data_IF_661154445743
#
_entry.id   IF_661154445743
#
_cell.length_a   1.000
_cell.length_b   1.000
_cell.length_c   1.000
_cell.angle_alpha   90.00
_cell.angle_beta   90.00
_cell.angle_gamma   90.00
#
_symmetry.space_group_name_H-M   'P 1'
#
loop_
_entity.id
_entity.type
_entity.pdbx_description
1 polymer ?
#
# COMPACT_ATOMS: atom_id res chain seq x y z
N UNK A 1 -20.21 7.61 -6.66
CA UNK A 1 -19.33 6.64 -5.96
C UNK A 1 -19.17 5.28 -6.36
N UNK A 2 -17.78 4.55 -7.17
CA UNK A 2 -17.52 3.31 -6.96
C UNK A 2 -16.55 2.74 -6.09
N UNK A 3 -17.19 1.43 -5.52
CA UNK A 3 -16.11 0.68 -4.60
C UNK A 3 -15.62 -0.36 -5.64
N UNK A 4 -14.29 -0.55 -5.59
CA UNK A 4 -12.98 -1.55 -5.77
C UNK A 4 -13.20 -2.40 -4.57
N UNK A 5 -13.00 -3.28 -5.07
CA UNK A 5 -12.40 -4.89 -3.56
C UNK A 5 -11.64 -5.44 -4.62
N UNK A 6 -10.34 -5.90 -3.99
CA UNK A 6 -9.87 -7.32 -4.31
C UNK A 6 -9.12 -7.76 -3.68
N UNK A 7 -9.19 -8.98 -3.06
CA UNK A 7 -8.59 -10.24 -2.69
C UNK A 7 -7.74 -11.04 -3.07
N UNK A 8 -6.68 -11.54 -2.25
CA UNK A 8 -6.09 -12.05 -2.64
C UNK A 8 -4.81 -13.29 -1.55
N UNK A 9 -4.41 -14.03 -1.38
CA UNK A 9 -3.34 -15.07 -0.47
C UNK A 9 -1.87 -14.40 -0.59
N UNK A 10 -0.77 -14.28 0.15
CA UNK A 10 0.56 -14.45 0.18
C UNK A 10 1.05 -15.68 0.71
N UNK A 11 1.88 -16.11 0.16
CA UNK A 11 1.99 -17.53 0.36
C UNK A 11 3.71 -16.98 1.57
N UNK A 12 3.42 -16.41 2.55
CA UNK A 12 4.50 -15.69 3.33
C UNK A 12 3.67 -15.54 4.77
N UNK A 13 4.19 -15.81 5.80
CA UNK A 13 3.57 -15.65 7.10
C UNK A 13 2.94 -14.19 7.58
N UNK A 14 2.77 -13.70 8.19
CA UNK A 14 2.21 -12.49 8.73
C UNK A 14 3.77 -11.45 9.14
N UNK A 15 4.10 -12.43 9.80
CA UNK A 15 5.13 -11.41 10.08
C UNK A 15 6.36 -11.05 8.86
N UNK A 16 6.66 -12.05 8.01
CA UNK A 16 7.21 -11.51 7.00
C UNK A 16 6.34 -10.64 6.00
N UNK A 17 4.74 -10.70 6.15
CA UNK A 17 4.19 -9.49 5.28
C UNK A 17 4.50 -8.03 6.05
N UNK A 18 3.91 -8.17 7.45
CA UNK A 18 3.81 -6.68 8.44
C UNK A 18 5.36 -6.60 8.64
N UNK A 19 6.38 -6.86 8.17
CA UNK A 19 7.76 -6.71 7.84
C UNK A 19 8.38 -5.98 6.97
N UNK A 20 7.98 -6.58 5.73
CA UNK A 20 8.27 -6.48 4.33
C UNK A 20 7.54 -5.32 3.60
N UNK A 21 5.85 -4.60 4.21
CA UNK A 21 4.87 -3.68 4.07
C UNK A 21 5.86 -2.60 4.02
N UNK A 22 6.70 -2.40 5.94
CA UNK A 22 7.48 -1.34 5.86
C UNK A 22 8.69 -0.55 4.44
N UNK A 23 9.00 -1.70 3.77
CA UNK A 23 10.03 -1.79 3.14
C UNK A 23 9.58 -1.82 1.58
N UNK A 24 8.08 -1.80 1.21
CA UNK A 24 7.53 -1.79 0.30
C UNK A 24 7.73 -1.16 -1.21
N UNK A 25 8.14 0.00 -0.96
CA UNK A 25 8.82 1.05 -1.69
C UNK A 25 10.85 1.52 -1.56
N UNK A 26 11.27 0.08 -2.10
CA UNK A 26 12.54 -0.06 -2.38
C UNK A 26 12.73 -0.21 -3.46
N UNK A 27 14.25 -0.62 -3.88
CA UNK A 27 15.19 -0.85 -5.06
C UNK A 27 14.75 -2.34 -5.79
N UNK A 28 13.99 -3.09 -4.89
CA UNK A 28 13.30 -4.27 -5.14
C UNK A 28 12.02 -4.51 -5.58
N UNK A 29 11.75 -3.24 -5.48
CA UNK A 29 10.23 -2.96 -6.26
C UNK A 29 9.99 -2.39 -7.50
N UNK A 30 10.16 -2.83 -8.48
CA UNK A 30 10.48 -1.93 -9.57
C UNK A 30 8.99 -1.60 -10.47
N UNK A 31 7.73 -2.35 -9.90
CA UNK A 31 6.15 -1.63 -10.43
C UNK A 31 5.73 -0.57 -9.72
N UNK A 32 6.17 -0.28 -8.55
CA UNK A 32 5.91 1.33 -7.77
C UNK A 32 6.77 2.56 -7.72
N UNK A 33 7.32 2.30 -9.28
CA UNK A 33 8.58 3.90 -9.70
C UNK A 33 7.81 4.94 -9.89
N UNK A 34 6.57 5.12 -9.33
CA UNK A 34 5.64 6.59 -9.60
C UNK A 34 5.92 7.08 -8.23
N UNK A 35 6.22 6.26 -6.74
CA UNK A 35 6.72 6.14 -5.50
C UNK A 35 8.15 6.64 -5.46
N UNK A 36 8.18 8.76 -5.12
CA UNK A 36 9.69 8.88 -5.17
C UNK A 36 9.79 9.29 -3.48
N UNK A 37 8.67 9.36 -2.82
CA UNK A 37 9.21 9.49 -1.34
C UNK A 37 8.21 8.58 -0.53
N UNK A 38 8.65 8.37 0.62
CA UNK A 38 7.65 7.89 1.77
C UNK A 38 8.06 8.31 3.19
N UNK A 39 7.46 9.32 3.81
CA UNK A 39 8.42 10.19 4.77
C UNK A 39 7.43 10.12 6.35
N UNK A 40 7.86 9.49 7.02
CA UNK A 40 6.71 9.32 8.52
C UNK A 40 6.78 10.46 9.45
N UNK A 41 5.29 10.74 9.22
CA UNK A 41 4.67 12.10 10.15
C UNK A 41 4.69 11.87 11.43
N UNK A 42 4.39 11.02 12.00
CA UNK A 42 4.17 10.68 13.06
C UNK A 42 4.03 8.76 13.12
N UNK A 43 4.41 8.61 14.43
CA UNK A 43 4.21 6.88 14.81
C UNK A 43 4.25 7.05 16.58
N UNK A 44 3.26 6.40 16.84
CA UNK A 44 2.73 6.63 18.15
C UNK A 44 2.64 4.67 18.80
N UNK A 45 3.17 4.38 19.91
CA UNK A 45 2.78 3.07 20.47
C UNK A 45 1.65 3.34 21.63
N UNK A 46 1.03 2.42 21.36
CA UNK A 46 -0.17 2.49 22.49
C UNK A 46 -0.01 1.58 23.76
N UNK A 47 0.19 1.63 25.17
CA UNK A 47 1.01 0.52 25.59
C UNK A 47 -0.48 0.16 26.18
N UNK A 48 -1.52 0.52 26.15
CA UNK A 48 -2.99 -0.38 26.98
C UNK A 48 -3.21 -1.49 25.73
N UNK A 49 -3.65 -0.98 24.23
CA UNK A 49 -3.83 -1.79 23.40
C UNK A 49 -2.44 -2.97 22.68
N UNK A 50 -1.32 -2.09 23.09
CA UNK A 50 -0.41 -3.19 22.45
C UNK A 50 -0.09 -2.54 20.82
N UNK A 51 -1.16 -1.47 19.96
CA UNK A 51 -0.77 -1.12 18.93
C UNK A 51 0.01 -0.11 18.19
N UNK A 52 0.41 -0.50 17.36
CA UNK A 52 1.32 0.51 16.87
C UNK A 52 0.46 1.13 15.48
N UNK A 53 0.40 2.44 15.97
CA UNK A 53 -0.09 3.66 14.75
C UNK A 53 1.27 4.46 14.34
N UNK A 54 0.96 4.29 12.74
CA UNK A 54 1.87 5.43 11.99
C UNK A 54 1.05 6.36 10.89
N UNK A 55 1.67 7.28 10.69
CA UNK A 55 0.86 8.28 9.53
C UNK A 55 2.15 8.48 9.16
N UNK A 56 2.22 8.14 7.33
CA UNK A 56 2.80 8.41 6.38
C UNK A 56 2.57 9.44 5.50
N UNK A 57 3.12 10.36 4.83
CA UNK A 57 3.37 10.98 3.73
C UNK A 57 3.83 9.99 2.52
N UNK A 58 2.96 9.92 1.27
CA UNK A 58 3.75 9.35 0.22
C UNK A 58 3.45 10.03 -1.08
N UNK A 59 4.56 10.47 -1.34
CA UNK A 59 5.07 11.52 -2.65
C UNK A 59 5.35 10.78 -3.52
N UNK A 60 4.19 10.84 -4.65
CA UNK A 60 4.04 9.85 -5.65
C UNK A 60 4.27 11.27 -7.03
N UNK A 61 5.26 10.47 -8.03
CA UNK A 61 5.36 11.82 -9.48
C UNK A 61 5.00 10.52 -10.26
N UNK A 62 3.43 11.30 -10.45
CA UNK A 62 2.83 10.41 -11.67
C UNK A 62 2.49 11.14 -12.78
N UNK A 63 2.41 10.93 -14.19
CA UNK A 63 1.57 12.03 -14.90
C UNK A 63 0.24 11.72 -14.74
N UNK A 64 -0.52 13.12 -14.28
CA UNK A 64 -1.80 12.80 -13.68
C UNK A 64 -2.29 12.68 -15.55
N UNK A 65 -4.09 12.03 -15.48
CA UNK A 65 -4.00 12.43 -16.50
C UNK A 65 -4.36 13.47 -17.08
N UNK A 66 -4.05 13.74 -18.58
CA UNK A 66 -3.48 14.84 -19.07
C UNK A 66 -4.64 15.72 -19.27
N UNK A 67 -6.21 15.47 -19.33
CA UNK A 67 -7.17 15.85 -18.98
C UNK A 67 -7.70 16.90 -17.67
N UNK A 68 -6.84 16.32 -16.58
CA UNK A 68 -6.92 16.74 -15.49
C UNK A 68 -5.66 17.83 -15.31
N UNK A 69 -4.58 17.68 -15.90
CA UNK A 69 -3.66 18.77 -16.04
C UNK A 69 -4.00 19.69 -16.85
N UNK A 70 -4.54 19.81 -17.46
CA UNK A 70 -5.66 20.71 -19.07
C UNK A 70 -6.64 21.11 -18.49
N UNK A 71 -7.51 21.01 -17.19
CA UNK A 71 -8.56 21.71 -16.49
C UNK A 71 -8.03 22.37 -15.44
N UNK A 72 -7.01 22.06 -14.81
CA UNK A 72 -6.93 22.62 -13.45
C UNK A 72 -5.56 22.69 -13.15
N UNK A 73 -4.59 22.54 -14.11
CA UNK A 73 -3.08 23.63 -13.90
C UNK A 73 -2.47 22.75 -12.90
N UNK A 74 -1.14 22.78 -13.20
CA UNK A 74 -0.39 21.97 -11.50
C UNK A 74 0.84 21.01 -11.90
N UNK A 75 1.30 20.44 -10.73
CA UNK A 75 2.27 19.55 -11.47
C UNK A 75 1.84 18.12 -11.36
N UNK A 76 2.75 17.29 -11.75
CA UNK A 76 3.12 15.74 -11.90
C UNK A 76 3.28 15.40 -10.43
N UNK A 77 3.25 16.00 -9.68
CA UNK A 77 3.87 15.24 -8.43
C UNK A 77 1.92 15.71 -7.56
N UNK A 78 1.87 14.72 -6.53
CA UNK A 78 0.53 13.69 -6.00
C UNK A 78 0.78 13.95 -4.13
N UNK A 79 0.50 14.11 -3.46
CA UNK A 79 0.76 13.44 -2.57
C UNK A 79 -0.71 12.63 -1.68
N UNK A 80 -0.31 11.42 -1.27
CA UNK A 80 -1.16 10.33 -0.67
C UNK A 80 -1.21 10.58 1.32
N UNK A 81 -2.00 10.85 1.87
CA UNK A 81 -1.73 10.25 3.28
C UNK A 81 -2.41 9.03 3.96
N UNK A 82 -1.45 8.26 4.73
CA UNK A 82 -1.67 6.92 5.07
C UNK A 82 -1.74 6.80 6.42
N UNK A 83 -2.47 6.34 7.14
CA UNK A 83 -2.45 5.67 8.62
C UNK A 83 -2.79 4.49 8.49
N UNK A 84 -1.51 3.88 9.08
CA UNK A 84 -1.56 2.13 9.18
C UNK A 84 -1.55 1.72 10.92
N UNK A 85 -2.16 0.61 11.30
CA UNK A 85 -2.22 0.01 12.59
C UNK A 85 -1.85 -1.57 12.27
N UNK A 86 -0.95 -1.72 13.10
CA UNK A 86 0.15 -2.74 13.27
C UNK A 86 -0.70 -3.76 14.94
N UNK A 87 -1.64 -4.23 15.11
CA UNK A 87 -2.24 -5.22 16.13
C UNK A 87 -0.95 -6.70 15.92
N UNK A 88 -0.46 -6.40 16.75
CA UNK A 88 0.47 -8.05 17.32
C UNK A 88 0.06 -8.76 17.32
N UNK A 89 -0.98 -8.49 18.91
CA UNK A 89 -2.12 -9.79 19.32
C UNK A 89 -3.28 -10.43 18.12
N UNK A 90 -3.62 -9.88 17.82
CA UNK A 90 -4.82 -10.28 16.64
C UNK A 90 -4.28 -10.80 15.14
N UNK A 91 -2.93 -10.14 15.39
CA UNK A 91 -2.17 -10.25 14.32
C UNK A 91 -2.45 -10.03 12.61
N UNK A 92 -3.04 -8.31 12.90
CA UNK A 92 -3.88 -7.64 11.67
C UNK A 92 -2.73 -6.58 11.66
N UNK A 93 -3.00 -6.22 10.02
CA UNK A 93 -1.90 -4.89 9.59
C UNK A 93 -3.05 -4.10 9.14
N UNK A 94 -3.54 -3.05 9.34
CA UNK A 94 -4.69 -2.63 8.74
C UNK A 94 -4.17 -1.03 8.36
N UNK A 95 -4.41 -0.84 7.04
CA UNK A 95 -3.65 0.62 6.54
C UNK A 95 -4.52 1.35 5.98
N UNK A 96 -4.78 2.61 6.21
CA UNK A 96 -5.95 3.28 5.67
C UNK A 96 -5.16 4.36 4.58
N UNK A 97 -5.75 4.75 3.79
CA UNK A 97 -5.43 5.72 2.54
C UNK A 97 -5.65 6.70 1.55
N UNK A 98 -5.16 8.02 2.06
CA UNK A 98 -6.36 9.11 1.02
C UNK A 98 -5.44 9.73 0.05
N UNK A 99 -6.14 10.26 -0.50
CA UNK A 99 -5.17 11.46 -1.63
C UNK A 99 -5.37 12.64 -0.93
N UNK A 100 -4.58 13.96 -1.10
CA UNK A 100 -4.40 14.71 -0.57
C UNK A 100 -4.92 16.20 -1.67
N UNK A 101 -3.17 15.64 -2.85
CA UNK A 101 -3.46 16.40 -4.37
C UNK A 101 -5.03 16.07 -4.45
N UNK A 102 -5.42 17.31 -4.95
CA UNK A 102 -7.03 16.80 -6.17
C UNK A 102 -8.45 16.43 -5.23
N UNK A 103 -7.90 15.92 -3.89
CA UNK A 103 -9.19 15.30 -3.24
C UNK A 103 -10.53 16.49 -3.46
N UNK A 104 -10.73 17.51 -3.85
CA UNK A 104 -11.82 18.56 -4.50
C UNK A 104 -12.28 18.00 -5.48
N UNK A 105 -11.56 17.40 -6.09
CA UNK A 105 -12.01 17.03 -7.68
C UNK A 105 -12.48 15.41 -7.47
N UNK A 106 -11.18 14.20 -6.65
CA UNK A 106 -11.52 13.59 -6.45
C UNK A 106 -10.94 12.60 -5.78
N UNK A 107 -12.17 12.37 -4.70
CA UNK A 107 -11.55 11.71 -3.25
C UNK A 107 -11.36 10.10 -3.54
N UNK A 108 -10.11 9.73 -3.02
CA UNK A 108 -9.95 7.79 -2.98
C UNK A 108 -9.42 7.97 -1.74
N UNK A 109 -10.17 6.72 -1.08
CA UNK A 109 -10.39 6.35 0.38
C UNK A 109 -9.45 4.60 -0.16
N UNK A 110 -8.66 3.85 0.31
CA UNK A 110 -8.11 2.76 0.32
C UNK A 110 -8.28 2.15 1.79
N UNK A 111 -8.54 1.05 2.01
CA UNK A 111 -8.16 0.33 3.30
C UNK A 111 -7.75 -0.98 2.86
N UNK A 112 -6.79 -1.19 3.38
CA UNK A 112 -6.14 -2.71 3.18
C UNK A 112 -5.91 -2.87 4.17
N UNK A 113 -5.73 -4.43 4.56
CA UNK A 113 -5.38 -5.76 5.47
C UNK A 113 -5.04 -6.82 4.96
N UNK A 114 -3.97 -6.82 6.15
CA UNK A 114 -3.28 -8.38 6.60
C UNK A 114 -3.33 -9.00 7.36
N UNK A 115 -4.26 -10.12 7.35
CA UNK A 115 -4.19 -11.08 8.29
C UNK A 115 -3.87 -12.63 7.79
N UNK A 116 -3.46 -13.03 9.36
CA UNK A 116 -3.20 -14.76 8.82
C UNK A 116 -4.43 -15.67 8.02
N UNK A 117 -3.62 -15.84 6.75
CA UNK A 117 -4.76 -16.94 5.79
C UNK A 117 -6.01 -18.14 6.85
N UNK A 118 -6.82 -18.10 6.79
CA UNK A 118 -7.91 -19.33 7.76
C UNK A 118 -7.53 -20.63 7.07
N UNK A 119 -6.83 -20.51 6.01
CA UNK A 119 -6.48 -21.82 5.99
C UNK A 119 -5.05 -22.53 5.65
N UNK A 120 -3.86 -21.34 6.28
CA UNK A 120 -3.17 -22.03 6.63
C UNK A 120 -2.10 -20.83 7.44
N UNK A 121 -2.58 -20.18 8.31
CA UNK A 121 -2.38 -19.59 9.54
C UNK A 121 -0.64 -18.89 9.28
N UNK A 122 -0.09 -20.28 9.65
CA UNK A 122 1.94 -20.04 9.88
C UNK A 122 2.04 -20.03 8.88
N UNK A 123 2.22 -19.72 7.31
CA UNK A 123 2.84 -19.54 6.09
C UNK A 123 2.16 -18.68 5.13
N UNK A 124 0.94 -18.40 5.49
CA UNK A 124 -0.08 -17.68 4.35
C UNK A 124 -1.01 -16.42 5.16
N UNK A 125 -0.69 -15.06 4.06
CA UNK A 125 -1.10 -13.76 4.91
C UNK A 125 -2.55 -13.39 3.60
N UNK A 126 -3.69 -13.34 4.20
CA UNK A 126 -4.67 -12.74 3.53
C UNK A 126 -5.02 -11.53 3.34
N UNK A 127 -4.82 -11.13 1.82
CA UNK A 127 -5.18 -9.67 1.91
C UNK A 127 -6.52 -8.93 1.34
N UNK A 128 -6.58 -8.31 1.64
CA UNK A 128 -8.23 -7.80 1.52
C UNK A 128 -8.04 -5.78 1.08
N UNK A 129 -8.48 -5.61 0.10
CA UNK A 129 -8.15 -3.89 -0.24
C UNK A 129 -9.76 -3.72 -0.62
N UNK A 130 -10.18 -2.49 -0.03
CA UNK A 130 -11.17 -2.04 -0.28
C UNK A 130 -10.84 -0.59 -0.94
N UNK A 131 -11.41 0.17 -1.84
CA UNK A 131 -11.07 1.37 -2.11
C UNK A 131 -12.77 1.68 -2.22
N UNK A 132 -12.56 3.64 -2.17
CA UNK A 132 -13.89 4.07 -2.81
C UNK A 132 -13.65 5.59 -3.24
N UNK A 133 -13.87 5.30 -4.16
CA UNK A 133 -14.01 6.73 -5.31
C UNK A 133 -15.03 7.34 -5.38
N UNK A 134 -15.02 8.84 -5.24
CA UNK A 134 -15.92 9.45 -4.96
C UNK A 134 -15.15 10.66 -6.13
N UNK A 135 -15.97 10.92 -7.04
CA UNK A 135 -15.79 12.24 -8.05
C UNK A 135 -16.72 13.43 -7.31
N UNK A 136 -16.31 14.53 -6.76
CA UNK A 136 -16.76 16.02 -6.46
C UNK A 136 -17.28 16.85 -6.87
N UNK A 137 -17.45 16.65 -7.92
CA UNK A 137 -17.66 17.60 -9.16
C UNK A 137 -18.73 18.03 -9.40
N UNK A 138 -19.48 19.36 -8.61
CA UNK A 138 -20.93 19.49 -8.36
C UNK A 138 -21.37 20.46 -9.57
N UNK A 139 -20.37 20.02 -10.68
CA UNK A 139 -20.86 21.08 -11.83
C UNK A 139 -20.66 20.23 -13.12
N UNK A 140 -20.28 18.91 -12.96
CA UNK A 140 -19.88 18.48 -14.62
C UNK A 140 -20.40 16.86 -14.66
N UNK A 141 -21.77 17.11 -14.18
CA UNK A 141 -22.50 15.56 -14.50
C UNK A 141 -22.10 15.43 -15.67
N UNK A 142 -22.14 15.32 -17.10
CA UNK A 142 -21.72 14.90 -18.05
C UNK A 142 -19.99 14.45 -18.18
N UNK A 143 -19.24 14.77 -17.56
CA UNK A 143 -17.97 14.43 -17.36
C UNK A 143 -17.48 13.22 -16.22
N UNK A 144 -18.42 12.85 -15.38
CA UNK A 144 -18.37 12.27 -14.08
C UNK A 144 -18.05 10.88 -14.88
N UNK A 145 -19.02 10.33 -15.87
CA UNK A 145 -19.08 9.11 -15.79
C UNK A 145 -17.80 8.26 -16.23
N UNK A 146 -17.05 9.26 -17.41
CA UNK A 146 -15.45 9.23 -17.90
C UNK A 146 -14.36 9.13 -16.86
N UNK A 147 -14.97 10.29 -16.13
CA UNK A 147 -13.68 10.31 -15.15
C UNK A 147 -13.72 9.12 -14.37
N UNK A 148 -15.01 8.82 -13.28
CA UNK A 148 -15.54 7.62 -13.07
C UNK A 148 -14.74 5.98 -12.89
N UNK A 149 -14.93 6.17 -14.57
CA UNK A 149 -14.43 4.74 -15.42
C UNK A 149 -12.97 4.81 -15.54
N UNK A 150 -12.48 5.70 -16.26
CA UNK A 150 -11.29 6.04 -16.54
C UNK A 150 -10.16 5.90 -14.80
N UNK A 151 -10.82 6.06 -13.72
CA UNK A 151 -9.89 5.93 -12.18
C UNK A 151 -9.97 4.99 -12.22
N UNK A 152 -11.31 3.89 -11.76
CA UNK A 152 -11.27 2.44 -11.57
C UNK A 152 -10.52 2.08 -12.48
N UNK A 153 -10.11 1.86 -13.50
CA UNK A 153 -9.45 1.27 -14.29
C UNK A 153 -8.33 1.31 -14.29
N UNK A 154 -7.21 2.98 -13.94
CA UNK A 154 -6.20 3.13 -13.03
C UNK A 154 -5.98 2.60 -12.17
N UNK A 155 -7.14 2.66 -11.13
CA UNK A 155 -6.89 2.28 -9.71
C UNK A 155 -6.54 0.33 -10.02
N UNK A 156 -7.58 -0.38 -10.41
CA UNK A 156 -7.35 -1.42 -10.73
C UNK A 156 -5.86 -1.83 -10.88
N UNK A 157 -5.26 -1.12 -12.54
CA UNK A 157 -3.69 -1.68 -13.03
C UNK A 157 -3.15 -1.24 -11.28
N UNK A 158 -3.29 -0.62 -10.90
CA UNK A 158 -2.13 -0.03 -9.84
C UNK A 158 -1.97 -0.75 -8.57
N UNK A 159 -3.18 -1.26 -8.32
CA UNK A 159 -3.39 -2.50 -6.92
C UNK A 159 -2.77 -3.47 -8.18
N UNK A 160 -3.34 -4.12 -9.31
CA UNK A 160 -2.30 -4.86 -9.59
C UNK A 160 -0.51 -4.97 -9.77
N UNK A 161 -0.33 -3.90 -10.14
CA UNK A 161 1.12 -3.51 -10.17
C UNK A 161 1.55 -3.37 -8.48
N UNK A 162 0.99 -2.51 -7.87
CA UNK A 162 1.49 -2.97 -6.15
C UNK A 162 1.08 -4.19 -5.74
N UNK A 163 0.57 -4.93 -6.14
CA UNK A 163 0.75 -6.52 -5.80
C UNK A 163 2.10 -7.05 -6.13
N UNK A 164 2.43 -7.06 -7.31
CA UNK A 164 3.64 -7.52 -7.77
C UNK A 164 4.78 -7.04 -7.53
N UNK A 165 4.75 -5.80 -7.24
CA UNK A 165 6.25 -4.90 -6.69
C UNK A 165 6.44 -5.47 -5.30
N UNK A 166 5.24 -5.41 -4.38
CA UNK A 166 5.41 -6.39 -2.80
C UNK A 166 5.87 -7.62 -3.09
N UNK A 167 5.29 -8.64 -3.75
CA UNK A 167 6.03 -9.96 -4.19
C UNK A 167 7.37 -10.12 -4.44
N UNK A 168 7.45 -9.21 -4.94
CA UNK A 168 9.00 -8.96 -5.02
C UNK A 168 10.46 -8.42 -3.75
N UNK A 169 9.27 -8.10 -3.10
CA UNK A 169 9.99 -7.12 -1.93
C UNK A 169 9.96 -8.80 -0.96
N UNK A 170 8.58 -9.41 -0.84
CA UNK A 170 8.72 -10.28 -0.26
C UNK A 170 9.78 -11.76 -0.38
N UNK A 171 9.86 -11.81 -1.62
CA UNK A 171 10.78 -12.99 -2.49
C UNK A 171 11.98 -12.65 -1.98
N UNK A 172 12.97 -11.49 -2.40
CA UNK A 172 14.09 -10.68 -1.93
C UNK A 172 13.79 -10.85 -0.26
N UNK A 173 12.73 -10.53 0.46
CA UNK A 173 13.23 -10.41 1.66
C UNK A 173 13.50 -11.90 2.35
N UNK A 174 13.14 -12.86 2.09
CA UNK A 174 12.44 -14.37 2.45
C UNK A 174 14.15 -14.50 2.31
N UNK A 175 14.89 -13.99 0.77
CA UNK A 175 16.05 -14.70 0.28
C UNK A 175 17.47 -14.35 1.65
N UNK A 176 17.17 -12.92 2.09
CA UNK A 176 18.21 -12.16 2.45
C UNK A 176 17.98 -12.49 4.02
N UNK A 177 17.20 -12.90 4.64
CA UNK A 177 17.16 -13.36 6.22
C UNK A 177 17.10 -14.83 5.92
N UNK A 178 17.34 -15.74 4.89
CA UNK A 178 17.76 -16.99 4.91
C UNK A 178 19.30 -17.10 4.77
N UNK A 179 19.94 -16.26 4.09
CA UNK A 179 21.52 -16.04 3.67
C UNK A 179 21.74 -15.30 5.13
N UNK A 180 21.42 -14.56 5.59
CA UNK A 180 22.22 -13.96 7.09
C UNK A 180 21.88 -15.11 8.07
N UNK A 181 20.81 -16.07 7.77
CA UNK A 181 21.15 -17.43 9.23
C UNK A 181 21.91 -17.89 8.54
N UNK A 182 21.96 -18.41 7.25
CA UNK A 182 23.15 -19.79 7.15
C UNK A 182 24.62 -18.87 7.46
N UNK A 183 24.89 -16.86 7.30
CA UNK A 183 25.94 -17.25 7.19
C UNK A 183 26.15 -16.89 9.12
N UNK A 184 25.38 -16.58 10.15
CA UNK A 184 25.23 -16.85 11.80
C UNK A 184 25.53 -17.92 11.86
N UNK A 185 25.30 -18.90 11.54
CA UNK A 185 25.05 -20.29 11.52
C UNK A 185 26.59 -20.93 11.33
N UNK A 186 27.49 -20.15 10.68
CA UNK A 186 28.75 -20.69 9.82
C UNK A 186 29.77 -20.05 10.77
N UNK A 187 29.47 -18.71 11.62
CA UNK A 187 30.04 -18.08 12.34
C UNK A 187 30.24 -18.59 13.86
N UNK A 188 29.21 -19.44 14.00
CA UNK A 188 28.79 -20.07 15.41
C UNK A 188 29.23 -21.54 15.67
N UNK A 189 29.96 -22.24 14.54
CA UNK A 189 31.43 -23.20 14.83
C UNK A 189 31.98 -23.13 15.16
N UNK A 190 32.35 -23.58 16.64
CA UNK A 190 33.36 -23.53 17.66
C UNK A 190 34.59 -24.06 16.56
N UNK A 191 36.13 -23.55 16.54
CA UNK A 191 37.12 -24.00 15.79
C UNK A 191 37.85 -25.58 16.43
#
# INVERSE_FOLDING_TARGET
>A
MKVFASECTFDYSWEEVSTANWRKYCPWNNKSTHVVAVDVLSRTFDPESGILRTERLITCNQSAPQWILNLFGGSSTSHVYEVSYVDPSSKKVTMCSTNLTWSNVLSVRETVIYQPSQSMPASRTDFRQDAQITALCGGWHKLKNKIEELSVETFSQNAKKGREGFEAVLEMSRRVFREQKEMEALQQVPQ
#
